data_IF_634295368399
#
_entry.id   IF_634295368399
#
_cell.length_a   1.000
_cell.length_b   1.000
_cell.length_c   1.000
_cell.angle_alpha   90.00
_cell.angle_beta   90.00
_cell.angle_gamma   90.00
#
_symmetry.space_group_name_H-M   'P 1'
#
loop_
_entity.id
_entity.type
_entity.pdbx_description
1 polymer ?
#
# COMPACT_ATOMS: atom_id res chain seq x y z
N UNK A 1 -30.63 11.16 24.88
CA UNK A 1 -29.91 9.93 23.87
C UNK A 1 -29.94 10.49 22.88
N UNK A 2 -30.37 11.33 22.05
CA UNK A 2 -29.76 11.56 20.79
C UNK A 2 -28.21 12.10 20.82
N UNK A 3 -28.01 13.28 21.45
CA UNK A 3 -26.33 14.34 21.46
C UNK A 3 -25.63 12.92 21.58
N UNK A 4 -25.65 11.95 21.69
CA UNK A 4 -24.64 10.59 22.37
C UNK A 4 -24.29 10.46 20.37
N UNK A 5 -25.62 9.64 19.78
CA UNK A 5 -25.32 9.47 18.24
C UNK A 5 -24.77 10.28 17.65
N UNK A 6 -25.34 11.42 17.85
CA UNK A 6 -24.55 12.53 16.86
C UNK A 6 -22.75 12.51 17.25
N UNK A 7 -22.37 12.21 18.08
CA UNK A 7 -20.38 12.25 18.63
C UNK A 7 -20.55 10.86 18.06
N UNK A 8 -20.98 9.92 17.84
CA UNK A 8 -20.63 8.57 17.21
C UNK A 8 -20.63 8.60 15.79
N UNK A 9 -22.05 9.11 15.36
CA UNK A 9 -21.77 9.81 13.82
C UNK A 9 -20.45 10.52 13.17
N UNK A 10 -20.27 11.59 13.84
CA UNK A 10 -19.26 12.38 13.67
C UNK A 10 -17.63 11.36 13.83
N UNK A 11 -17.39 10.91 15.07
CA UNK A 11 -16.87 10.22 15.10
C UNK A 11 -16.40 8.99 13.92
N UNK A 12 -17.48 8.28 13.63
CA UNK A 12 -17.54 7.39 12.53
C UNK A 12 -17.01 7.51 11.36
N UNK A 13 -17.82 9.20 10.64
CA UNK A 13 -17.56 9.91 9.43
C UNK A 13 -15.69 10.24 9.46
N UNK A 14 -15.25 10.38 10.47
CA UNK A 14 -13.55 10.95 10.98
C UNK A 14 -12.69 9.94 10.48
N UNK A 15 -13.12 8.45 11.04
CA UNK A 15 -12.39 7.45 10.39
C UNK A 15 -12.39 6.78 9.01
N UNK A 16 -13.80 7.41 8.99
CA UNK A 16 -13.68 6.91 7.62
C UNK A 16 -12.56 7.68 6.20
N UNK A 17 -12.65 9.02 6.58
CA UNK A 17 -11.64 9.95 6.11
C UNK A 17 -10.31 9.58 6.54
N UNK A 18 -10.35 9.18 7.32
CA UNK A 18 -8.72 8.90 7.65
C UNK A 18 -8.01 7.51 7.39
N UNK A 19 -9.00 6.66 7.17
CA UNK A 19 -8.68 5.44 6.30
C UNK A 19 -8.77 5.18 5.38
N UNK A 20 -8.91 6.39 4.11
CA UNK A 20 -9.09 6.46 2.80
C UNK A 20 -7.46 6.97 2.20
N UNK A 21 -6.82 7.90 3.67
CA UNK A 21 -5.65 8.49 3.41
C UNK A 21 -4.57 7.33 3.18
N UNK A 22 -4.46 6.79 4.55
CA UNK A 22 -3.85 5.35 4.81
C UNK A 22 -3.65 4.17 3.53
N UNK A 23 -4.89 4.14 2.93
CA UNK A 23 -4.77 3.45 1.94
C UNK A 23 -4.61 3.65 0.57
N UNK A 24 -4.35 4.81 0.18
CA UNK A 24 -3.63 6.04 -0.70
C UNK A 24 -2.16 5.45 -1.16
N UNK A 25 -2.22 4.46 -1.97
CA UNK A 25 -0.86 3.94 -2.38
C UNK A 25 -0.12 5.15 -3.12
N UNK A 26 1.07 5.52 -3.07
CA UNK A 26 2.12 6.06 -3.76
C UNK A 26 2.14 5.92 -5.17
N UNK A 27 1.94 6.80 -6.09
CA UNK A 27 1.80 6.47 -7.52
C UNK A 27 3.33 6.04 -7.80
N UNK A 28 4.53 6.21 -7.36
CA UNK A 28 5.55 5.85 -7.59
C UNK A 28 5.99 4.67 -6.87
N UNK A 29 5.51 4.37 -5.42
CA UNK A 29 5.45 3.37 -4.98
C UNK A 29 5.03 2.32 -5.97
N UNK A 30 3.96 2.41 -6.74
CA UNK A 30 3.19 1.33 -7.68
C UNK A 30 3.95 0.90 -8.81
N UNK A 31 4.64 2.43 -9.47
CA UNK A 31 5.23 2.08 -10.41
C UNK A 31 6.68 0.89 -9.95
N UNK A 32 7.11 1.60 -9.00
CA UNK A 32 8.35 0.46 -8.65
C UNK A 32 7.59 -1.04 -8.53
N UNK A 33 6.52 -1.09 -8.47
CA UNK A 33 5.92 -2.93 -7.97
C UNK A 33 5.90 -3.71 -9.12
N UNK A 34 5.29 -2.74 -10.17
CA UNK A 34 4.59 -2.85 -11.84
C UNK A 34 5.99 -3.32 -12.28
N UNK A 35 6.85 -2.39 -12.01
CA UNK A 35 8.63 -2.83 -12.67
C UNK A 35 8.83 -4.23 -12.09
N UNK A 36 8.92 -4.52 -10.96
CA UNK A 36 9.32 -5.52 -10.12
C UNK A 36 8.56 -7.05 -10.57
N UNK A 37 7.32 -7.09 -10.69
CA UNK A 37 6.49 -7.53 -11.33
C UNK A 37 6.65 -8.00 -12.43
N UNK A 38 7.05 -7.23 -13.38
CA UNK A 38 7.44 -7.58 -15.08
C UNK A 38 8.88 -8.26 -14.84
N UNK A 39 9.64 -8.06 -13.96
CA UNK A 39 10.57 -8.84 -13.60
C UNK A 39 10.37 -10.19 -13.53
N UNK A 40 9.47 -10.01 -12.41
CA UNK A 40 9.60 -11.64 -12.39
C UNK A 40 8.90 -12.15 -13.14
N UNK A 41 7.85 -11.79 -14.03
CA UNK A 41 7.74 -12.71 -15.45
C UNK A 41 8.02 -12.92 -16.22
N UNK A 42 9.80 -12.23 -16.26
CA UNK A 42 10.68 -12.57 -17.37
C UNK A 42 11.68 -13.53 -16.44
N UNK A 43 10.99 -13.97 -15.37
CA UNK A 43 12.42 -14.70 -13.88
C UNK A 43 13.63 -14.28 -13.73
N UNK A 44 13.78 -12.71 -13.93
CA UNK A 44 14.86 -11.87 -13.04
C UNK A 44 14.44 -11.57 -11.79
N UNK A 45 14.95 -12.75 -11.00
CA UNK A 45 14.34 -12.35 -9.76
C UNK A 45 15.11 -11.29 -8.68
N UNK A 46 16.40 -10.85 -9.20
CA UNK A 46 17.03 -9.89 -8.70
C UNK A 46 16.44 -7.95 -8.41
N UNK A 47 16.44 -8.45 -10.33
CA UNK A 47 15.30 -7.20 -10.30
C UNK A 47 14.51 -6.87 -9.98
N UNK A 48 13.33 -8.19 -9.59
CA UNK A 48 12.19 -7.89 -9.02
C UNK A 48 12.33 -7.73 -7.73
N UNK A 49 13.44 -7.91 -6.90
CA UNK A 49 13.80 -7.81 -5.52
C UNK A 49 14.00 -6.57 -5.18
N UNK A 50 14.91 -5.94 -6.03
CA UNK A 50 15.49 -4.52 -6.06
C UNK A 50 14.33 -3.44 -6.22
N UNK A 51 13.71 -3.48 -7.31
CA UNK A 51 12.38 -2.42 -7.37
C UNK A 51 11.07 -2.98 -6.08
N UNK A 52 10.81 -4.29 -5.70
CA UNK A 52 10.03 -4.32 -4.59
C UNK A 52 10.43 -3.43 -3.46
N UNK A 53 11.74 -3.41 -3.29
CA UNK A 53 12.65 -2.97 -2.21
C UNK A 53 12.77 -1.25 -2.30
N UNK A 54 12.42 -1.14 -3.56
CA UNK A 54 12.16 0.66 -3.67
C UNK A 54 10.79 1.19 -3.40
N UNK A 55 9.78 0.32 -4.21
CA UNK A 55 8.65 0.75 -3.12
C UNK A 55 8.20 0.46 -2.41
N UNK A 56 8.87 -0.56 -1.09
CA UNK A 56 8.59 -0.59 -0.01
C UNK A 56 9.16 1.07 0.79
N UNK A 57 10.35 1.42 0.03
CA UNK A 57 11.27 2.59 0.62
C UNK A 57 10.42 3.94 0.61
N UNK A 58 9.64 3.55 -0.70
CA UNK A 58 8.84 5.05 -1.32
C UNK A 58 7.32 4.80 0.10
N UNK A 59 6.96 3.21 -0.15
CA UNK A 59 5.82 3.44 0.26
C UNK A 59 5.94 2.05 1.46
N UNK A 60 6.41 2.36 2.96
CA UNK A 60 6.36 0.81 4.19
C UNK A 60 5.21 0.40 3.84
N UNK A 61 4.27 0.86 3.94
CA UNK A 61 2.83 0.04 3.74
C UNK A 61 2.35 -0.63 2.85
N UNK A 62 3.18 -0.72 1.69
CA UNK A 62 2.47 -1.71 0.66
C UNK A 62 2.60 -3.16 0.96
N UNK A 63 1.26 -3.58 1.01
CA UNK A 63 1.44 -4.72 1.84
C UNK A 63 1.51 -5.77 0.34
N UNK A 64 1.25 -5.80 -1.44
CA UNK A 64 1.62 -6.49 -2.34
C UNK A 64 2.91 -6.46 -2.77
N UNK A 65 3.77 -4.91 -2.22
CA UNK A 65 5.35 -5.43 -2.15
C UNK A 65 5.93 -6.26 -1.61
N UNK A 66 5.20 -6.28 -0.43
CA UNK A 66 6.16 -7.00 0.62
C UNK A 66 5.66 -8.53 0.90
N UNK A 67 4.82 -9.29 0.15
CA UNK A 67 3.82 -10.09 -0.05
C UNK A 67 5.26 -10.79 -1.04
N UNK A 68 5.11 -10.23 -2.50
CA UNK A 68 6.08 -10.59 -3.33
C UNK A 68 7.33 -10.72 -3.14
N UNK A 69 8.00 -10.13 -2.35
CA UNK A 69 9.39 -9.89 -2.02
C UNK A 69 9.65 -11.20 -1.14
N UNK A 70 8.52 -11.53 -0.44
CA UNK A 70 8.89 -12.99 0.11
C UNK A 70 9.00 -13.82 -0.19
N UNK A 71 8.35 -14.03 -1.42
CA UNK A 71 8.47 -15.31 -2.59
C UNK A 71 9.37 -15.02 -3.77
N UNK A 72 10.00 -14.12 -3.71
CA UNK A 72 11.40 -13.84 -5.12
C UNK A 72 12.18 -14.31 -4.38
#
# INVERSE_FOLDING_TARGET
>A
MIKHYLKLFFAAMFVVEFCSLALAQKPEAKKHFDSGMKYKEEGSNFQAKEEFLEALKIDPGYHAARIELAGV
#
